data_IF_425665293308
#
_entry.id   IF_425665293308
#
_cell.length_a   1.000
_cell.length_b   1.000
_cell.length_c   1.000
_cell.angle_alpha   90.00
_cell.angle_beta   90.00
_cell.angle_gamma   90.00
#
_symmetry.space_group_name_H-M   'P 1'
#
loop_
_entity.id
_entity.type
_entity.pdbx_description
1 polymer ?
#
# COMPACT_ATOMS: atom_id res chain seq x y z
N UNK A 1 -5.21 -23.52 7.61
CA UNK A 1 -6.09 -23.72 6.36
C UNK A 1 -6.55 -22.94 6.42
N UNK A 2 -6.90 -22.21 4.81
CA UNK A 2 -7.96 -20.92 4.17
C UNK A 2 -9.48 -21.05 4.73
N UNK A 3 -9.83 -19.85 5.10
CA UNK A 3 -11.21 -19.60 5.33
C UNK A 3 -12.07 -19.28 4.26
N UNK A 4 -12.48 -19.16 3.60
CA UNK A 4 -13.50 -18.28 2.42
C UNK A 4 -14.60 -17.93 2.75
N UNK A 5 -15.45 -16.61 3.14
CA UNK A 5 -16.40 -16.20 3.07
C UNK A 5 -17.01 -15.43 2.26
N UNK A 6 -18.08 -15.52 2.02
CA UNK A 6 -18.90 -14.71 0.97
C UNK A 6 -19.13 -13.15 2.10
N UNK A 7 -19.23 -12.00 1.53
CA UNK A 7 -19.44 -10.88 1.88
C UNK A 7 -20.90 -10.13 1.52
N UNK A 8 -21.50 -9.65 2.22
CA UNK A 8 -22.45 -9.13 1.75
C UNK A 8 -22.11 -7.99 1.26
N UNK A 9 -22.74 -7.65 -0.67
CA UNK A 9 -22.29 -6.19 -0.75
C UNK A 9 -23.35 -5.16 -0.84
N UNK A 10 -23.29 -3.59 -0.52
CA UNK A 10 -24.36 -2.52 -0.83
C UNK A 10 -24.69 -3.23 -2.64
N UNK A 11 -24.54 -3.30 -3.17
CA UNK A 11 -24.70 -3.52 -4.68
C UNK A 11 -25.03 -5.33 -4.67
N UNK A 12 -26.45 -5.68 -5.13
CA UNK A 12 -26.23 -7.15 -4.96
C UNK A 12 -25.75 -7.90 -6.04
N UNK A 13 -25.45 -6.99 -7.45
CA UNK A 13 -25.03 -7.27 -8.61
C UNK A 13 -23.47 -7.90 -8.44
N UNK A 14 -22.81 -7.10 -7.35
CA UNK A 14 -21.48 -7.76 -7.05
C UNK A 14 -21.15 -9.04 -5.87
N UNK A 15 -20.04 -9.38 -5.89
CA UNK A 15 -20.04 -10.64 -5.14
C UNK A 15 -18.59 -10.25 -4.35
N UNK A 16 -18.58 -10.25 -3.11
CA UNK A 16 -16.67 -9.86 -2.37
C UNK A 16 -16.55 -11.41 -1.50
N UNK A 17 -15.71 -11.30 -1.90
CA UNK A 17 -15.35 -12.72 -1.31
C UNK A 17 -13.59 -12.01 -0.63
N UNK A 18 -13.66 -12.99 0.86
CA UNK A 18 -12.89 -12.23 1.99
C UNK A 18 -12.07 -14.08 2.39
N UNK A 19 -10.87 -14.06 2.07
CA UNK A 19 -10.08 -15.13 2.34
C UNK A 19 -9.48 -14.71 3.75
N UNK A 20 -9.31 -15.82 4.55
CA UNK A 20 -8.31 -16.00 5.83
C UNK A 20 -7.29 -17.07 5.89
N UNK A 21 -6.34 -16.46 6.73
CA UNK A 21 -5.23 -17.48 6.84
C UNK A 21 -4.16 -16.94 7.76
N UNK A 22 -3.86 -17.99 8.99
CA UNK A 22 -2.44 -18.14 9.33
C UNK A 22 -1.52 -18.45 9.30
N UNK A 23 -0.10 -17.59 8.68
CA UNK A 23 1.23 -18.63 8.73
C UNK A 23 1.89 -18.70 10.24
N UNK A 24 2.55 -19.52 10.36
CA UNK A 24 3.79 -19.37 11.85
C UNK A 24 4.47 -19.56 10.88
N UNK A 25 5.45 -19.15 11.78
CA UNK A 25 7.23 -18.92 10.94
C UNK A 25 7.46 -18.31 9.67
N UNK A 26 6.22 -17.34 9.63
CA UNK A 26 6.70 -16.19 8.53
C UNK A 26 6.21 -14.67 9.32
N UNK A 27 7.18 -14.23 9.11
CA UNK A 27 6.93 -12.96 9.38
C UNK A 27 6.15 -11.68 8.32
N UNK A 28 5.70 -10.21 8.29
CA UNK A 28 5.02 -9.40 7.75
C UNK A 28 5.65 -9.22 6.60
N UNK A 29 7.15 -8.94 6.35
CA UNK A 29 8.18 -9.22 5.24
C UNK A 29 8.08 -10.01 4.53
N UNK A 30 8.58 -11.60 5.48
CA UNK A 30 8.71 -12.62 4.48
C UNK A 30 7.53 -12.30 3.30
N UNK A 31 6.49 -12.72 3.94
CA UNK A 31 5.10 -12.63 2.89
C UNK A 31 4.71 -11.33 2.22
N UNK A 32 5.14 -10.19 2.38
CA UNK A 32 5.44 -9.16 1.08
C UNK A 32 5.83 -9.31 0.41
N UNK A 33 7.03 -10.18 0.90
CA UNK A 33 8.03 -10.17 -0.60
C UNK A 33 7.78 -10.55 -1.52
N UNK A 34 6.40 -12.07 -1.19
CA UNK A 34 5.94 -12.81 -1.86
C UNK A 34 5.07 -12.20 -3.21
N UNK A 35 4.21 -10.50 -2.41
CA UNK A 35 2.91 -10.10 -2.68
C UNK A 35 3.36 -8.88 -3.17
N UNK A 36 4.49 -8.02 -3.42
CA UNK A 36 5.18 -6.79 -3.73
C UNK A 36 4.94 -6.74 -5.10
N UNK A 37 4.78 -7.17 -5.97
CA UNK A 37 4.62 -6.80 -7.61
C UNK A 37 3.99 -8.20 -8.00
N UNK A 38 3.38 -7.61 -9.17
CA UNK A 38 2.60 -8.85 -9.68
C UNK A 38 3.73 -9.53 -10.74
N UNK A 39 5.07 -9.31 -10.88
CA UNK A 39 6.04 -9.65 -11.18
C UNK A 39 6.53 -10.98 -10.37
N UNK A 40 6.43 -10.74 -9.16
CA UNK A 40 6.92 -11.51 -8.23
C UNK A 40 5.95 -12.84 -7.87
N UNK A 41 4.43 -12.14 -7.60
CA UNK A 41 3.30 -13.19 -7.37
C UNK A 41 3.52 -13.88 -9.34
N UNK A 42 3.80 -13.65 -10.23
CA UNK A 42 4.09 -14.69 -10.84
C UNK A 42 4.44 -16.19 -10.56
N UNK A 43 5.57 -15.86 -10.24
CA UNK A 43 6.85 -17.12 -9.58
C UNK A 43 5.83 -18.15 -9.19
N UNK A 44 4.71 -17.75 -8.07
CA UNK A 44 4.34 -18.64 -7.79
C UNK A 44 2.52 -19.02 -7.70
N UNK A 45 2.25 -18.00 -8.01
CA UNK A 45 0.80 -18.05 -8.67
C UNK A 45 0.47 -18.34 -10.20
N UNK A 46 0.56 -19.60 -10.39
CA UNK A 46 0.08 -20.13 -11.99
C UNK A 46 -1.18 -19.98 -12.80
N UNK A 47 -1.56 -19.26 -12.57
CA UNK A 47 -2.94 -18.63 -12.92
C UNK A 47 -2.40 -17.08 -13.77
N UNK A 48 -1.64 -16.54 -13.17
CA UNK A 48 -0.85 -15.37 -13.79
C UNK A 48 0.21 -15.87 -14.89
N UNK A 49 -0.21 -15.42 -15.98
CA UNK A 49 0.62 -15.93 -16.99
C UNK A 49 1.88 -14.90 -17.10
N UNK A 50 1.25 -13.29 -17.37
CA UNK A 50 2.62 -12.38 -17.62
C UNK A 50 2.11 -11.33 -16.42
N UNK A 51 2.95 -10.52 -16.40
CA UNK A 51 2.67 -9.18 -15.33
C UNK A 51 4.53 -8.08 -15.84
N UNK A 52 3.68 -7.35 -16.68
CA UNK A 52 4.86 -6.03 -17.17
C UNK A 52 4.31 -5.30 -16.07
N UNK A 53 5.38 -4.27 -15.94
CA UNK A 53 5.42 -2.74 -15.38
C UNK A 53 5.07 -1.95 -16.43
N UNK A 54 4.01 -0.97 -16.08
CA UNK A 54 3.93 -0.06 -17.24
C UNK A 54 4.27 1.37 -16.48
N UNK A 55 3.96 1.72 -15.48
CA UNK A 55 4.70 2.97 -15.16
C UNK A 55 4.69 2.71 -13.23
N UNK A 56 5.65 3.37 -13.31
CA UNK A 56 5.92 3.72 -11.28
C UNK A 56 5.12 4.96 -11.15
N UNK A 57 4.29 4.58 -10.51
CA UNK A 57 3.64 5.97 -10.17
C UNK A 57 4.46 7.06 -8.66
N UNK A 58 5.04 6.00 -8.33
CA UNK A 58 5.94 6.52 -7.00
C UNK A 58 5.26 6.10 -5.45
N UNK A 59 5.66 6.06 -4.32
CA UNK A 59 5.11 5.62 -3.08
C UNK A 59 4.25 4.45 -2.74
N UNK A 60 5.52 3.66 -3.71
CA UNK A 60 4.96 2.19 -3.86
C UNK A 60 3.79 2.41 -4.39
N UNK A 61 3.35 2.70 -5.30
CA UNK A 61 2.34 2.24 -6.32
C UNK A 61 2.66 2.51 -7.55
N UNK A 62 2.29 1.41 -8.59
CA UNK A 62 2.95 0.73 -9.86
C UNK A 62 1.25 0.67 -10.78
N UNK A 63 1.77 1.13 -12.14
CA UNK A 63 0.39 1.01 -12.95
C UNK A 63 1.45 -0.58 -13.37
N UNK A 64 0.22 -1.73 -13.82
CA UNK A 64 0.61 -3.47 -14.04
C UNK A 64 -0.40 -3.27 -15.70
N UNK A 65 0.56 -3.78 -16.03
CA UNK A 65 -0.49 -4.76 -17.12
C UNK A 65 -0.43 -6.67 -16.79
N UNK A 66 -1.58 -6.95 -16.42
CA UNK A 66 -1.45 -8.70 -16.26
C UNK A 66 -2.07 -9.63 -16.93
N UNK A 67 -1.64 -10.55 -17.07
CA UNK A 67 -2.39 -11.64 -18.17
C UNK A 67 -2.76 -12.70 -17.23
N UNK A 68 -3.93 -13.72 -17.28
CA UNK A 68 -3.87 -14.84 -16.79
C UNK A 68 -4.05 -15.88 -17.55
N UNK A 69 -3.33 -17.22 -17.61
CA UNK A 69 -3.70 -18.11 -18.71
C UNK A 69 -4.98 -18.39 -19.11
N UNK A 70 -5.81 -19.14 -20.24
CA UNK A 70 -6.62 -19.32 -20.62
C UNK A 70 -7.12 -20.42 -19.39
N UNK A 71 -8.38 -20.43 -19.26
CA UNK A 71 -8.44 -21.86 -18.42
C UNK A 71 -9.41 -22.48 -19.69
N UNK A 72 -9.55 -23.98 -18.64
CA UNK A 72 -11.13 -24.55 -19.76
C UNK A 72 -12.09 -24.49 -20.26
N UNK A 73 -12.55 -24.20 -21.41
CA UNK A 73 -13.91 -23.64 -22.24
C UNK A 73 -13.46 -22.17 -22.26
N UNK A 74 -12.41 -21.61 -21.02
CA UNK A 74 -12.82 -19.91 -21.01
C UNK A 74 -11.17 -19.21 -21.68
N UNK A 75 -11.71 -18.39 -22.54
CA UNK A 75 -10.44 -17.37 -22.87
C UNK A 75 -10.16 -16.67 -21.51
N UNK A 76 -8.28 -16.39 -22.50
CA UNK A 76 -7.64 -15.05 -21.24
C UNK A 76 -7.97 -14.40 -20.58
N UNK A 77 -7.55 -13.99 -19.68
CA UNK A 77 -8.12 -12.33 -19.32
C UNK A 77 -6.71 -12.11 -18.70
N UNK A 78 -7.25 -10.72 -19.36
CA UNK A 78 -6.20 -9.49 -18.67
C UNK A 78 -6.61 -8.53 -17.80
N UNK A 79 -5.70 -7.97 -17.06
CA UNK A 79 -6.79 -6.63 -16.67
C UNK A 79 -5.34 -5.56 -16.29
N UNK A 80 -5.59 -4.53 -16.50
CA UNK A 80 -4.52 -2.91 -16.38
C UNK A 80 -5.03 -2.78 -14.95
N UNK A 81 -3.61 -3.03 -13.69
CA UNK A 81 -3.93 -2.71 -12.44
C UNK A 81 -2.90 -1.45 -11.82
N UNK A 82 -4.16 -0.63 -11.06
CA UNK A 82 -2.99 0.29 -10.01
C UNK A 82 -2.60 -1.13 -8.59
N UNK A 83 -1.68 -0.77 -8.34
CA UNK A 83 -1.26 -1.43 -7.37
C UNK A 83 -0.53 -0.87 -6.41
N UNK A 84 -0.97 -0.69 -5.06
CA UNK A 84 -0.37 0.04 -4.16
C UNK A 84 0.17 -0.65 -2.56
N UNK A 85 1.13 -0.26 -2.16
CA UNK A 85 1.67 -1.30 -0.57
C UNK A 85 1.34 -0.06 0.45
N UNK A 86 1.06 -0.09 1.37
CA UNK A 86 0.84 0.67 2.51
C UNK A 86 1.85 -0.19 3.50
N UNK A 87 2.68 0.50 4.44
CA UNK A 87 3.61 -0.14 5.37
C UNK A 87 3.08 0.26 6.85
N UNK A 88 2.74 -0.18 8.05
CA UNK A 88 2.48 0.06 9.35
C UNK A 88 3.85 -0.87 10.08
N UNK A 89 4.17 -0.29 11.24
CA UNK A 89 4.98 -0.90 11.88
C UNK A 89 4.69 -2.58 12.45
N UNK A 90 3.67 -2.46 12.28
CA UNK A 90 3.23 -4.10 12.60
C UNK A 90 2.18 -4.97 11.34
N UNK A 91 2.08 -4.05 10.19
CA UNK A 91 1.24 -4.70 9.10
C UNK A 91 1.55 -3.98 8.05
N UNK A 92 1.49 -4.80 6.78
CA UNK A 92 1.73 -4.28 5.31
C UNK A 92 0.44 -4.74 4.55
N UNK A 93 -0.27 -3.71 4.03
CA UNK A 93 -1.40 -3.79 3.08
C UNK A 93 -1.33 -3.66 1.52
N UNK A 94 -1.67 -4.51 0.60
CA UNK A 94 -1.57 -4.47 -0.98
C UNK A 94 -2.83 -4.41 -1.60
N UNK A 95 -2.62 -2.98 -2.26
CA UNK A 95 -4.08 -3.14 -2.55
C UNK A 95 -4.04 -3.36 -4.45
N UNK A 96 -4.97 -3.74 -5.07
CA UNK A 96 -5.03 -3.26 -6.97
C UNK A 96 -6.13 -3.30 -6.97
N UNK A 97 -6.59 -2.81 -8.08
CA UNK A 97 -7.75 -2.51 -8.12
C UNK A 97 -7.60 -1.95 -9.95
N UNK A 98 -8.57 -1.91 -10.91
CA UNK A 98 -8.41 -1.81 -12.69
C UNK A 98 -7.87 -0.40 -12.45
N UNK A 99 -7.37 0.39 -13.13
CA UNK A 99 -6.77 1.49 -13.88
C UNK A 99 -8.26 1.67 -14.63
N UNK A 100 -7.85 3.48 -14.33
CA UNK A 100 -8.73 4.03 -14.49
C UNK A 100 -8.07 4.45 -16.29
N UNK A 101 -8.97 4.88 -17.16
CA UNK A 101 -8.87 5.02 -18.49
C UNK A 101 -8.36 6.54 -18.60
N UNK A 102 -8.12 7.33 -17.74
CA UNK A 102 -7.55 8.15 -17.75
C UNK A 102 -6.02 8.09 -17.41
N UNK A 103 -5.62 6.90 -17.25
CA UNK A 103 -4.15 7.10 -17.29
C UNK A 103 -3.72 6.40 -18.49
N UNK A 104 -2.97 7.60 -19.22
CA UNK A 104 -2.23 7.39 -20.65
C UNK A 104 -1.27 6.64 -20.77
N UNK A 105 -1.59 5.97 -22.18
CA UNK A 105 -1.34 4.28 -22.68
C UNK A 105 -1.47 3.33 -22.05
N UNK A 106 -2.66 2.88 -21.53
CA UNK A 106 -2.67 1.51 -21.45
C UNK A 106 -3.09 0.54 -22.24
N UNK A 107 -2.30 -0.61 -22.36
CA UNK A 107 -2.19 -1.64 -23.34
C UNK A 107 -3.94 -1.93 -23.86
N UNK A 108 -4.10 -1.76 -25.32
CA UNK A 108 -5.03 -2.36 -25.55
C UNK A 108 -5.38 -3.66 -25.05
N UNK A 109 -6.67 -4.80 -24.94
CA UNK A 109 -6.47 -6.16 -24.47
C UNK A 109 -5.70 -6.78 -25.84
N UNK A 110 -4.91 -7.74 -25.76
CA UNK A 110 -4.51 -8.59 -26.77
C UNK A 110 -5.62 -9.20 -27.16
N UNK A 111 -5.33 -9.69 -28.85
CA UNK A 111 -6.08 -10.52 -29.59
C UNK A 111 -6.80 -11.91 -28.97
N UNK A 112 -7.83 -12.56 -28.74
CA UNK A 112 -8.15 -13.19 -27.52
C UNK A 112 -8.32 -13.45 -26.21
N UNK A 113 -8.10 -12.15 -25.73
CA UNK A 113 -8.28 -11.95 -24.28
C UNK A 113 -9.36 -11.34 -24.12
N UNK A 114 -9.88 -11.50 -22.91
CA UNK A 114 -10.77 -10.51 -22.08
C UNK A 114 -10.48 -9.24 -21.17
N UNK A 115 -10.61 -8.41 -21.32
CA UNK A 115 -10.23 -7.35 -19.82
C UNK A 115 -11.43 -7.52 -19.29
N UNK A 116 -10.90 -7.87 -17.75
CA UNK A 116 -12.14 -8.14 -16.90
C UNK A 116 -11.17 -6.92 -16.07
N UNK A 117 -12.31 -6.38 -15.14
CA UNK A 117 -12.47 -5.46 -14.32
C UNK A 117 -12.26 -5.99 -12.50
N UNK A 118 -10.96 -5.40 -12.02
CA UNK A 118 -11.03 -5.96 -10.84
C UNK A 118 -11.36 -4.14 -9.66
N UNK A 119 -12.32 -4.57 -9.56
CA UNK A 119 -13.11 -3.44 -8.09
C UNK A 119 -12.24 -3.29 -6.93
N UNK A 120 -11.54 -4.27 -6.58
CA UNK A 120 -10.27 -4.66 -5.65
C UNK A 120 -10.35 -5.66 -4.97
N UNK A 121 -8.84 -5.94 -5.37
CA UNK A 121 -8.31 -6.96 -4.77
C UNK A 121 -6.89 -6.59 -3.59
N UNK A 122 -7.62 -7.13 -2.53
CA UNK A 122 -6.53 -6.50 -1.00
C UNK A 122 -6.24 -7.04 -0.15
N UNK A 123 -4.83 -7.53 -0.21
CA UNK A 123 -4.26 -8.21 0.61
C UNK A 123 -3.80 -7.33 2.45
N UNK A 124 -4.10 -8.42 2.95
CA UNK A 124 -3.31 -7.44 4.62
C UNK A 124 -2.86 -8.61 5.16
N UNK A 125 -1.84 -8.02 6.04
CA UNK A 125 -0.77 -8.85 6.13
C UNK A 125 -0.21 -8.50 7.44
N UNK A 126 -1.11 -9.35 8.57
CA UNK A 126 -0.70 -8.66 10.23
C UNK A 126 -0.12 -9.04 11.10
N UNK A 127 0.89 -9.15 11.47
CA UNK A 127 1.83 -9.25 12.69
C UNK A 127 0.58 -10.16 13.94
N UNK A 128 0.70 -11.25 14.61
CA UNK A 128 -0.16 -11.62 15.55
C UNK A 128 1.35 -11.99 16.02
N UNK A 129 2.14 -12.51 15.81
CA UNK A 129 3.50 -12.11 17.01
C UNK A 129 4.48 -11.88 16.22
N UNK A 130 6.03 -12.05 16.42
CA UNK A 130 7.04 -11.39 15.44
C UNK A 130 7.15 -12.68 14.35
N UNK A 131 6.87 -13.79 14.53
CA UNK A 131 7.22 -15.18 13.40
C UNK A 131 5.60 -15.84 13.59
N UNK A 132 4.88 -15.27 13.76
CA UNK A 132 3.38 -15.25 13.18
C UNK A 132 2.43 -14.06 12.26
N UNK A 133 1.69 -14.58 11.42
CA UNK A 133 1.25 -13.25 10.65
C UNK A 133 -0.41 -14.05 10.34
N UNK A 134 -1.31 -13.06 10.19
CA UNK A 134 -2.71 -13.35 10.03
C UNK A 134 -2.66 -12.12 8.65
N UNK A 135 -3.31 -13.13 7.76
CA UNK A 135 -3.67 -12.60 6.39
C UNK A 135 -5.11 -12.76 5.94
N UNK A 136 -5.46 -11.77 5.66
CA UNK A 136 -6.92 -11.37 4.96
C UNK A 136 -6.32 -11.12 3.36
N UNK A 137 -7.40 -11.63 2.57
CA UNK A 137 -7.70 -11.27 0.93
C UNK A 137 -8.95 -10.99 0.99
N UNK A 138 -8.95 -9.88 0.71
CA UNK A 138 -10.32 -9.40 0.65
C UNK A 138 -10.52 -9.38 -1.52
N UNK A 139 -11.75 -9.40 -2.40
CA UNK A 139 -11.53 -9.70 -3.55
C UNK A 139 -13.53 -9.60 -4.15
N UNK A 140 -12.87 -8.18 -5.11
CA UNK A 140 -14.61 -7.96 -5.59
C UNK A 140 -13.89 -7.58 -7.38
N UNK A 141 -14.31 -8.52 -8.32
CA UNK A 141 -13.62 -8.39 -9.69
C UNK A 141 -14.96 -9.59 -10.70
N UNK A 142 -14.89 -8.83 -11.79
CA UNK A 142 -16.30 -8.93 -12.48
C UNK A 142 -14.63 -10.01 -13.94
N UNK A 143 -14.75 -10.94 -14.15
CA UNK A 143 -13.83 -11.56 -14.64
C UNK A 143 -14.51 -11.53 -16.61
N UNK A 144 -15.78 -11.07 -16.71
CA UNK A 144 -16.79 -10.85 -17.84
C UNK A 144 -17.00 -12.02 -18.60
N UNK A 145 -17.45 -11.60 -19.74
CA UNK A 145 -17.91 -12.91 -20.09
C UNK A 145 -18.31 -13.87 -19.78
N UNK A 146 -18.63 -15.22 -20.07
CA UNK A 146 -18.76 -16.87 -19.45
C UNK A 146 -18.09 -17.50 -18.36
N UNK A 147 -17.34 -16.52 -17.96
CA UNK A 147 -16.52 -17.06 -16.62
C UNK A 147 -17.73 -17.08 -15.33
N UNK A 148 -17.92 -17.66 -14.23
CA UNK A 148 -18.90 -17.95 -13.37
C UNK A 148 -17.73 -17.28 -12.54
N UNK A 149 -18.51 -16.47 -11.74
CA UNK A 149 -17.94 -15.58 -10.39
C UNK A 149 -17.61 -16.97 -9.49
N UNK A 150 -18.19 -17.75 -9.31
CA UNK A 150 -18.44 -19.28 -8.60
C UNK A 150 -17.00 -19.53 -8.49
N UNK A 151 -15.69 -19.06 -9.53
CA UNK A 151 -14.22 -19.53 -9.37
C UNK A 151 -13.66 -18.58 -8.67
N UNK A 152 -14.02 -17.61 -8.12
CA UNK A 152 -13.39 -16.62 -7.05
C UNK A 152 -13.03 -17.50 -5.83
N UNK A 153 -13.49 -17.76 -5.27
CA UNK A 153 -13.03 -18.65 -4.10
C UNK A 153 -12.31 -19.42 -4.06
N UNK A 154 -12.25 -20.96 -4.63
CA UNK A 154 -10.82 -21.06 -5.19
C UNK A 154 -10.10 -21.29 -5.46
N UNK A 155 -9.73 -20.26 -6.24
CA UNK A 155 -8.46 -19.32 -6.46
C UNK A 155 -8.47 -18.32 -5.42
N UNK A 156 -9.11 -17.84 -4.45
CA UNK A 156 -8.17 -17.15 -3.25
C UNK A 156 -7.45 -18.41 -2.59
N UNK A 157 -8.20 -19.33 -2.50
CA UNK A 157 -7.49 -20.25 -1.42
C UNK A 157 -6.28 -20.77 -1.97
N UNK A 158 -6.02 -21.31 -3.54
CA UNK A 158 -4.85 -20.94 -3.92
C UNK A 158 -3.94 -20.29 -3.88
N UNK A 159 -4.51 -19.14 -4.00
CA UNK A 159 -3.77 -17.91 -4.42
C UNK A 159 -2.88 -17.70 -2.82
N UNK A 160 -3.67 -17.72 -1.73
CA UNK A 160 -3.57 -17.47 -0.30
C UNK A 160 -2.28 -18.57 0.04
N UNK A 161 -2.71 -19.67 0.03
CA UNK A 161 -1.64 -20.77 0.06
C UNK A 161 -0.94 -21.32 -0.76
N UNK A 162 -0.48 -20.61 -2.11
CA UNK A 162 0.62 -20.50 -2.77
C UNK A 162 1.51 -19.40 -2.51
N UNK A 163 1.29 -18.13 -2.06
CA UNK A 163 1.89 -17.07 -1.60
C UNK A 163 2.63 -17.86 0.20
N UNK A 164 2.01 -18.32 0.81
CA UNK A 164 2.72 -18.98 1.98
C UNK A 164 3.46 -19.98 1.62
N UNK A 165 3.34 -20.98 0.72
CA UNK A 165 4.12 -22.25 0.54
C UNK A 165 5.37 -21.75 -0.24
N UNK A 166 5.37 -20.46 -1.11
CA UNK A 166 6.33 -20.12 -1.77
C UNK A 166 7.34 -19.47 -0.75
N UNK A 167 7.27 -18.73 -0.42
CA UNK A 167 8.23 -18.14 0.70
C UNK A 167 8.75 -19.45 1.65
N UNK A 168 8.11 -20.24 1.83
CA UNK A 168 8.45 -21.63 3.06
C UNK A 168 9.06 -22.64 2.27
N UNK A 169 8.91 -22.31 0.90
CA UNK A 169 10.16 -23.28 -0.21
C UNK A 169 10.49 -23.03 -0.78
N UNK A 170 10.98 -21.56 -0.76
CA UNK A 170 12.02 -21.05 -1.72
C UNK A 170 12.93 -19.63 -1.00
N UNK A 171 12.13 -19.06 0.86
CA UNK A 171 12.18 -18.36 0.78
C UNK A 171 12.07 -16.88 0.56
N UNK A 172 11.92 -16.02 1.63
CA UNK A 172 11.55 -14.53 1.02
C UNK A 172 12.33 -14.00 0.30
N UNK A 173 11.91 -13.50 -1.40
CA UNK A 173 13.12 -13.19 -2.18
C UNK A 173 13.14 -11.36 -1.44
N UNK A 174 14.19 -10.89 -2.32
CA UNK A 174 14.56 -9.19 -1.53
C UNK A 174 13.17 -8.62 -2.63
N UNK A 175 13.25 -7.57 -2.17
CA UNK A 175 12.19 -6.54 -2.60
C UNK A 175 12.51 -4.77 -2.30
N UNK A 176 12.10 -4.05 -2.84
CA UNK A 176 12.19 -2.58 -3.00
C UNK A 176 11.14 -2.17 -1.25
N UNK A 177 11.65 -1.97 -0.49
CA UNK A 177 10.85 -1.03 0.55
C UNK A 177 10.35 0.16 0.61
N UNK A 178 11.71 1.20 -0.20
CA UNK A 178 11.34 2.44 0.05
C UNK A 178 12.11 2.65 -1.32
N UNK A 179 11.54 3.83 -2.51
CA UNK A 179 12.55 4.32 -3.42
C UNK A 179 12.14 5.67 -3.41
N UNK A 180 13.04 6.17 -2.77
CA UNK A 180 12.95 8.02 -2.70
C UNK A 180 13.52 8.68 -4.34
N UNK A 181 12.71 9.76 -4.87
CA UNK A 181 12.84 10.61 -5.69
C UNK A 181 13.55 9.96 -7.35
N UNK A 182 13.16 8.85 -7.25
CA UNK A 182 13.28 7.58 -8.25
C UNK A 182 12.07 6.94 -8.74
N UNK A 183 12.40 6.65 -9.97
CA UNK A 183 11.00 5.80 -10.67
C UNK A 183 11.50 4.34 -11.12
N UNK A 184 11.10 3.18 -10.91
CA UNK A 184 11.19 1.77 -11.42
C UNK A 184 10.66 1.97 -12.68
N UNK A 185 11.85 1.59 -13.71
CA UNK A 185 11.61 1.13 -15.09
C UNK A 185 11.09 -0.17 -15.17
N UNK A 186 11.72 -1.42 -14.47
CA UNK A 186 11.93 -2.58 -15.07
C UNK A 186 11.88 -3.24 -13.54
N UNK A 187 11.60 -4.66 -13.29
CA UNK A 187 11.66 -5.24 -12.21
C UNK A 187 11.33 -6.60 -12.66
N UNK A 188 12.17 -7.70 -12.33
CA UNK A 188 12.02 -9.46 -12.56
C UNK A 188 12.92 -9.81 -11.53
N UNK A 189 12.45 -11.34 -11.69
CA UNK A 189 12.86 -12.10 -10.11
C UNK A 189 13.10 -13.44 -10.75
N UNK A 190 14.53 -13.34 -10.65
CA UNK A 190 15.19 -15.24 -11.41
C UNK A 190 14.83 -16.07 -10.52
N UNK A 191 15.39 -17.22 -10.60
CA UNK A 191 15.37 -18.47 -9.33
C UNK A 191 16.11 -17.77 -8.38
N UNK A 192 17.13 -17.14 -8.41
CA UNK A 192 18.23 -17.03 -7.45
C UNK A 192 19.07 -15.39 -7.56
N UNK A 193 18.15 -14.45 -8.24
CA UNK A 193 18.32 -13.24 -8.38
C UNK A 193 17.17 -12.49 -8.42
N UNK A 194 16.80 -10.98 -7.77
CA UNK A 194 16.42 -9.91 -8.08
C UNK A 194 16.71 -8.51 -8.92
N UNK A 195 16.57 -8.18 -9.57
CA UNK A 195 16.59 -7.59 -10.89
C UNK A 195 15.61 -6.36 -10.90
N UNK A 196 16.56 -4.86 -10.40
CA UNK A 196 15.39 -3.72 -10.43
C UNK A 196 16.17 -2.78 -11.66
N UNK A 197 15.46 -2.13 -12.16
CA UNK A 197 16.43 -0.61 -13.06
C UNK A 197 15.13 0.41 -12.13
N UNK A 198 15.92 1.82 -12.13
CA UNK A 198 14.88 2.92 -11.97
C UNK A 198 16.04 4.06 -12.42
N UNK A 199 15.15 5.55 -12.72
CA UNK A 199 15.74 6.43 -13.02
C UNK A 199 15.15 7.57 -12.13
N UNK A 200 16.42 8.42 -11.81
CA UNK A 200 16.05 9.46 -10.94
C UNK A 200 14.42 10.55 -11.27
N UNK A 201 13.58 10.47 -10.62
CA UNK A 201 12.16 11.10 -10.94
C UNK A 201 12.71 12.60 -11.48
N UNK A 202 12.27 12.77 -12.45
CA UNK A 202 12.22 14.45 -12.74
C UNK A 202 11.47 15.27 -11.61
N UNK A 203 12.25 16.10 -10.85
CA UNK A 203 11.89 16.67 -9.89
C UNK A 203 11.91 18.05 -9.98
N UNK A 204 10.96 18.45 -10.10
CA UNK A 204 10.33 20.43 -10.53
C UNK A 204 11.53 21.10 -9.16
N UNK A 205 11.85 19.80 -8.20
CA UNK A 205 12.52 20.14 -6.98
C UNK A 205 13.82 20.56 -6.84
N UNK A 206 14.26 21.66 -6.82
CA UNK A 206 15.68 22.22 -6.74
C UNK A 206 16.54 21.79 -5.78
N UNK A 207 15.97 20.87 -4.55
CA UNK A 207 16.66 20.52 -3.28
C UNK A 207 16.40 19.27 -3.75
N UNK A 208 16.17 18.15 -4.31
CA UNK A 208 16.22 16.66 -4.81
C UNK A 208 17.99 16.32 -5.11
N UNK A 209 18.36 16.50 -4.36
CA UNK A 209 20.25 16.31 -4.43
C UNK A 209 20.31 14.52 -4.61
N UNK A 210 19.10 13.81 -3.87
CA UNK A 210 20.11 12.69 -3.99
C UNK A 210 18.72 12.05 -4.34
N UNK A 211 19.28 10.09 -4.93
CA UNK A 211 18.11 9.51 -4.93
C UNK A 211 18.27 7.85 -3.98
N UNK A 212 17.36 7.67 -3.21
CA UNK A 212 17.64 6.44 -2.47
C UNK A 212 16.81 5.47 -2.42
N UNK A 213 17.29 4.12 -2.55
CA UNK A 213 16.87 3.38 -2.71
C UNK A 213 16.73 2.04 -1.61
N UNK A 214 15.80 1.78 -0.78
CA UNK A 214 16.13 0.55 0.14
C UNK A 214 15.73 -0.55 -0.01
N UNK A 215 16.63 -1.48 0.03
CA UNK A 215 16.09 -3.28 -0.30
C UNK A 215 16.12 -3.61 0.78
N UNK A 216 14.91 -4.64 0.88
CA UNK A 216 14.98 -5.28 2.14
C UNK A 216 15.38 -7.06 1.30
N UNK A 217 15.92 -7.35 2.40
CA UNK A 217 16.29 -9.05 2.12
C UNK A 217 16.31 -10.15 3.16
N UNK A 218 15.70 -11.28 3.20
CA UNK A 218 15.65 -12.40 4.02
C UNK A 218 16.80 -12.89 4.76
N UNK A 219 18.22 -13.19 5.12
CA UNK A 219 18.82 -13.74 5.36
C UNK A 219 18.41 -15.24 5.76
N UNK A 220 17.59 -15.41 6.60
CA UNK A 220 17.36 -16.56 7.09
C UNK A 220 16.76 -17.28 6.17
N UNK A 221 15.73 -16.67 5.46
CA UNK A 221 14.94 -17.60 4.60
C UNK A 221 15.19 -17.71 2.67
N UNK A 222 15.85 -16.81 2.22
CA UNK A 222 16.66 -16.63 0.92
C UNK A 222 17.82 -17.17 0.75
N UNK A 223 18.85 -16.50 1.46
CA UNK A 223 19.79 -16.32 1.33
C UNK A 223 20.85 -16.04 2.55
N UNK A 224 22.25 -16.61 3.08
CA UNK A 224 22.63 -16.65 4.01
C UNK A 224 23.38 -15.72 3.56
N UNK A 225 24.27 -15.29 2.53
CA UNK A 225 24.76 -14.25 2.10
C UNK A 225 24.37 -13.42 0.91
N UNK A 226 24.45 -12.27 0.59
CA UNK A 226 24.07 -11.59 -1.04
C UNK A 226 25.48 -11.09 -1.63
N UNK A 227 25.16 -11.47 -2.65
CA UNK A 227 25.92 -10.40 -4.13
C UNK A 227 24.97 -9.17 -4.65
N UNK A 228 25.31 -8.00 -4.77
CA UNK A 228 24.82 -6.79 -4.86
C UNK A 228 25.34 -6.32 -5.63
N UNK A 229 24.85 -5.97 -7.41
CA UNK A 229 25.78 -5.28 -8.20
C UNK A 229 24.94 -3.87 -8.31
N UNK A 230 25.67 -3.20 -8.53
CA UNK A 230 24.39 -1.73 -8.83
C UNK A 230 25.80 -0.75 -9.64
N UNK A 231 25.00 -0.91 -11.07
CA UNK A 231 25.28 0.32 -12.18
C UNK A 231 24.65 1.47 -12.14
N UNK A 232 24.71 2.58 -12.30
CA UNK A 232 26.00 3.24 -11.53
C UNK A 232 26.87 2.64 -10.05
N UNK A 233 28.12 2.79 -9.72
CA UNK A 233 27.94 2.55 -8.75
C UNK A 233 27.52 3.62 -6.89
N UNK A 234 27.09 3.32 -6.52
CA UNK A 234 26.12 4.69 -5.39
C UNK A 234 27.24 5.06 -4.87
N UNK A 235 26.95 6.78 -4.28
CA UNK A 235 27.68 7.46 -3.83
C UNK A 235 28.03 7.05 -2.35
N UNK A 236 26.44 6.18 -2.15
CA UNK A 236 26.67 6.02 -0.16
C UNK A 236 26.23 4.62 -0.45
N UNK A 237 26.59 3.89 1.18
CA UNK A 237 25.55 2.47 0.91
C UNK A 237 25.86 1.99 2.80
N UNK A 238 24.31 1.71 2.97
CA UNK A 238 24.46 1.04 4.35
C UNK A 238 23.76 -0.32 4.44
N UNK A 239 24.30 -0.73 5.47
CA UNK A 239 23.64 -2.33 5.53
C UNK A 239 23.62 -2.15 6.79
N UNK A 240 21.95 -2.88 7.20
CA UNK A 240 21.15 -2.75 8.47
C UNK A 240 21.18 -3.95 8.96
N UNK A 241 21.46 -4.84 9.60
CA UNK A 241 20.49 -5.77 10.13
C UNK A 241 19.88 -5.95 11.19
N UNK A 242 18.11 -6.10 11.56
CA UNK A 242 17.23 -5.85 12.30
C UNK A 242 17.33 -7.27 12.72
N UNK A 243 17.08 -7.41 13.96
CA UNK A 243 16.59 -8.22 14.94
C UNK A 243 15.52 -8.81 14.11
N UNK A 244 14.97 -10.01 14.23
CA UNK A 244 14.12 -10.65 14.00
C UNK A 244 12.87 -10.58 14.43
N UNK A 245 12.78 -10.17 15.52
CA UNK A 245 11.68 -9.43 16.82
C UNK A 245 11.25 -8.48 16.51
N UNK A 246 12.16 -7.30 15.89
CA UNK A 246 11.91 -5.72 15.50
C UNK A 246 11.56 -5.85 13.83
N UNK A 247 10.38 -5.20 13.81
CA UNK A 247 9.37 -4.91 12.53
C UNK A 247 10.01 -6.13 11.31
N UNK A 248 9.93 -7.56 11.62
CA UNK A 248 10.05 -8.77 11.01
C UNK A 248 11.15 -8.91 10.32
N UNK A 249 12.67 -8.09 10.99
CA UNK A 249 13.81 -8.54 10.90
C UNK A 249 14.30 -8.24 9.44
N UNK A 250 15.38 -9.02 8.91
CA UNK A 250 16.11 -9.08 7.88
C UNK A 250 17.00 -8.01 7.75
N UNK A 251 17.59 -7.83 6.35
CA UNK A 251 18.95 -6.83 5.97
C UNK A 251 18.06 -6.21 5.07
N UNK A 252 18.65 -4.85 5.86
CA UNK A 252 18.17 -3.47 4.96
C UNK A 252 19.17 -2.83 4.01
N UNK A 253 19.48 -2.48 3.17
CA UNK A 253 20.34 -2.39 2.15
C UNK A 253 20.16 -1.01 1.89
N UNK A 254 20.66 -0.02 2.06
CA UNK A 254 20.32 1.34 1.51
C UNK A 254 21.27 2.16 0.47
N UNK A 255 20.99 2.34 -0.97
CA UNK A 255 21.87 2.40 -1.71
C UNK A 255 21.47 3.57 -1.75
N UNK A 256 22.36 4.92 -1.72
CA UNK A 256 21.87 6.63 -2.13
C UNK A 256 23.23 6.59 -3.38
N UNK A 257 22.61 7.69 -4.64
CA UNK A 257 22.89 8.15 -5.59
C UNK A 257 22.96 9.69 -5.26
N UNK A 258 23.95 10.38 -5.92
CA UNK A 258 23.60 12.02 -6.50
C UNK A 258 22.87 11.90 -7.42
N UNK A 259 21.75 13.03 -7.38
CA UNK A 259 21.30 13.10 -8.88
C UNK A 259 22.40 13.74 -9.85
N UNK A 260 23.08 14.50 -9.47
CA UNK A 260 24.01 15.29 -10.20
C UNK A 260 24.74 14.34 -11.12
N UNK A 261 25.03 13.11 -10.07
CA UNK A 261 25.86 11.79 -11.10
C UNK A 261 25.19 11.09 -11.97
N UNK A 262 24.19 10.64 -11.94
CA UNK A 262 23.40 10.26 -12.96
C UNK A 262 22.27 10.32 -13.98
N UNK A 263 22.68 11.77 -14.76
CA UNK A 263 22.40 12.65 -15.78
C UNK A 263 21.85 11.60 -16.47
N UNK A 264 20.55 11.22 -16.01
CA UNK A 264 19.62 11.10 -16.89
C UNK A 264 20.08 9.54 -17.13
N UNK A 265 20.67 8.89 -16.69
CA UNK A 265 21.19 7.56 -16.54
C UNK A 265 20.55 6.31 -15.75
N UNK A 266 20.13 5.32 -15.90
CA UNK A 266 19.45 4.10 -15.18
C UNK A 266 20.40 3.47 -14.19
N UNK A 267 19.84 3.51 -13.26
CA UNK A 267 20.48 2.38 -11.95
C UNK A 267 20.17 1.12 -12.27
N UNK A 268 20.69 0.22 -12.24
CA UNK A 268 20.21 -1.10 -12.65
C UNK A 268 20.85 -1.69 -11.33
N UNK A 269 20.28 -2.30 -10.32
CA UNK A 269 20.73 -3.01 -9.15
C UNK A 269 19.98 -4.90 -9.32
N UNK A 270 20.89 -5.45 -9.55
CA UNK A 270 20.90 -7.12 -9.34
C UNK A 270 21.50 -7.60 -8.03
N UNK A 271 19.90 -8.27 -7.00
CA UNK A 271 20.99 -8.81 -6.04
C UNK A 271 20.69 -10.15 -6.00
N UNK A 272 21.80 -11.03 -5.57
CA UNK A 272 21.98 -12.26 -5.74
C UNK A 272 22.34 -13.15 -4.65
N UNK A 273 22.00 -14.52 -4.60
CA UNK A 273 22.26 -15.61 -3.46
C UNK A 273 23.83 -15.12 -3.71
N UNK A 274 24.09 -14.81 -2.49
CA UNK A 274 26.19 -14.93 -2.48
C UNK A 274 26.50 -16.52 -2.24
N UNK A 275 27.91 -16.49 -2.65
CA UNK A 275 28.22 -17.94 -2.74
C UNK A 275 28.32 -18.74 -1.51
N UNK A 276 27.27 -19.79 -1.54
CA UNK A 276 26.98 -20.91 -0.60
C UNK A 276 28.04 -21.65 0.09
N UNK A 277 29.43 -21.29 -0.22
CA UNK A 277 30.60 -22.14 0.38
C UNK A 277 31.28 -21.12 1.38
N UNK A 278 30.88 -20.27 1.46
CA UNK A 278 31.26 -19.32 2.95
C UNK A 278 30.76 -19.88 4.12
N UNK A 279 31.79 -20.10 4.79
CA UNK A 279 31.35 -20.66 6.41
C UNK A 279 30.69 -19.10 7.17
N UNK A 280 31.02 -18.10 6.57
CA UNK A 280 30.31 -16.75 7.06
C UNK A 280 29.19 -16.80 7.12
N UNK A 281 27.88 -16.60 7.22
CA UNK A 281 26.54 -15.91 7.26
C UNK A 281 26.62 -14.17 7.38
N UNK A 282 25.95 -14.17 6.85
CA UNK A 282 25.70 -12.52 6.86
C UNK A 282 26.19 -11.36 6.11
N UNK A 283 27.22 -12.20 5.24
CA UNK A 283 28.21 -11.12 4.22
C UNK A 283 27.74 -10.55 2.66
N UNK A 284 27.38 -9.76 2.80
CA UNK A 284 27.07 -8.81 2.07
C UNK A 284 28.25 -8.25 1.21
N UNK A 285 27.94 -8.69 -0.29
CA UNK A 285 29.38 -8.12 -1.29
C UNK A 285 28.46 -6.90 -1.92
N UNK A 286 29.13 -6.06 -2.39
CA UNK A 286 28.65 -4.74 -3.25
C UNK A 286 29.41 -5.03 -4.35
N UNK A 287 29.11 -4.30 -5.31
CA UNK A 287 30.42 -4.79 -6.77
C UNK A 287 31.75 -5.53 -6.05
N UNK A 288 31.53 -6.50 -5.81
CA UNK A 288 32.67 -7.64 -5.63
C UNK A 288 33.29 -7.48 -4.35
N UNK A 289 32.77 -6.18 -3.44
CA UNK A 289 33.61 -5.39 -2.26
C UNK A 289 32.82 -5.74 -1.29
N UNK A 290 33.21 -6.49 -0.23
CA UNK A 290 32.66 -6.68 1.55
C UNK A 290 32.38 -5.07 1.93
N UNK A 291 30.80 -5.42 2.27
CA UNK A 291 30.47 -4.25 2.73
C UNK A 291 30.29 -4.70 3.97
N UNK A 292 30.45 -3.65 5.29
CA UNK A 292 29.89 -3.83 6.55
C UNK A 292 28.65 -3.65 6.90
N UNK A 293 28.14 -4.54 7.56
CA UNK A 293 26.83 -4.94 7.87
C UNK A 293 26.48 -4.24 9.75
N UNK A 294 26.00 -3.55 9.87
CA UNK A 294 25.53 -3.08 11.12
C UNK A 294 24.60 -4.05 11.78
N UNK A 295 24.33 -4.31 13.32
CA UNK A 295 23.30 -5.10 13.19
C UNK A 295 23.16 -3.95 14.33
N UNK A 296 21.55 -4.33 14.83
CA UNK A 296 20.74 -3.24 15.23
C UNK A 296 20.68 -3.78 16.66
N UNK A 297 21.11 -3.34 17.92
CA UNK A 297 21.58 -3.55 19.26
C UNK A 297 19.84 -3.59 20.03
N UNK A 298 19.52 -4.68 20.33
CA UNK A 298 18.61 -4.24 21.08
C UNK A 298 18.46 -4.60 22.50
N UNK A 299 18.01 -4.00 23.61
CA UNK A 299 18.41 -3.86 25.15
C UNK A 299 17.27 -5.47 25.45
N UNK A 300 17.59 -6.61 26.38
CA UNK A 300 17.49 -7.55 26.49
C UNK A 300 16.04 -7.23 26.89
N UNK A 301 15.11 -6.24 27.25
CA UNK A 301 14.23 -5.85 27.98
C UNK A 301 13.43 -5.86 27.11
N UNK A 302 13.86 -4.96 26.16
CA UNK A 302 13.30 -4.56 24.57
C UNK A 302 12.22 -6.31 24.29
N UNK A 303 13.57 -7.45 23.61
CA UNK A 303 13.47 -8.45 23.61
C UNK A 303 12.49 -9.13 24.17
N UNK A 304 12.31 -9.14 25.64
CA UNK A 304 11.48 -9.75 26.12
C UNK A 304 10.13 -9.41 26.06
N UNK A 305 9.98 -8.11 26.04
CA UNK A 305 8.73 -7.47 25.92
C UNK A 305 8.35 -8.15 24.12
N UNK A 306 9.00 -7.72 23.07
CA UNK A 306 8.32 -7.90 21.82
C UNK A 306 8.31 -9.60 21.85
N UNK A 307 9.10 -10.74 22.51
CA UNK A 307 9.11 -12.03 22.55
C UNK A 307 7.41 -12.16 23.15
N UNK A 308 7.09 -11.54 24.17
CA UNK A 308 6.01 -11.85 24.56
C UNK A 308 4.60 -11.28 24.13
N UNK A 309 4.69 -10.30 23.48
CA UNK A 309 3.91 -9.49 22.17
C UNK A 309 3.10 -10.30 21.53
N UNK A 310 1.72 -10.75 21.92
CA UNK A 310 0.77 -11.29 21.28
C UNK A 310 -0.05 -10.69 20.82
N UNK A 311 -0.85 -10.34 19.76
CA UNK A 311 -1.80 -9.67 18.83
C UNK A 311 -2.98 -10.42 19.13
N UNK A 312 -3.96 -10.49 19.39
CA UNK A 312 -5.19 -11.24 18.95
C UNK A 312 -5.82 -10.94 17.45
N UNK A 313 -5.68 -11.84 16.79
CA UNK A 313 -6.65 -11.76 15.44
C UNK A 313 -7.69 -10.44 15.30
N UNK A 314 -7.70 -9.95 14.25
CA UNK A 314 -8.46 -9.12 14.01
C UNK A 314 -10.06 -9.01 14.10
N UNK A 315 -10.84 -8.70 15.22
CA UNK A 315 -12.27 -9.24 15.43
C UNK A 315 -13.14 -8.27 13.99
N UNK A 316 -13.31 -8.81 13.23
CA UNK A 316 -14.60 -8.60 12.13
C UNK A 316 -15.65 -8.35 12.96
N UNK A 317 -16.08 -7.11 13.53
CA UNK A 317 -16.86 -6.43 13.67
C UNK A 317 -17.99 -6.63 12.69
N UNK A 318 -19.12 -7.84 12.34
CA UNK A 318 -19.93 -7.58 11.35
C UNK A 318 -20.39 -6.09 10.83
N UNK A 319 -20.30 -5.01 10.00
CA UNK A 319 -21.03 -4.00 9.84
C UNK A 319 -22.74 -4.44 10.28
N UNK A 320 -23.11 -4.10 11.27
CA UNK A 320 -24.75 -4.09 11.02
C UNK A 320 -25.02 -3.58 10.14
N UNK A 321 -25.42 -3.76 8.82
CA UNK A 321 -26.17 -3.01 7.82
C UNK A 321 -27.45 -3.04 8.40
N UNK A 322 -28.21 -1.87 8.19
CA UNK A 322 -29.81 -2.22 8.73
C UNK A 322 -30.59 -2.98 8.43
N UNK A 323 -30.73 -3.84 8.97
CA UNK A 323 -31.47 -5.26 8.51
C UNK A 323 -33.04 -4.88 7.95
N UNK A 324 -32.99 -4.95 6.49
CA UNK A 324 -34.20 -4.45 6.13
C UNK A 324 -35.20 -5.67 6.78
N UNK A 325 -35.74 -4.96 7.41
CA UNK A 325 -36.74 -5.79 7.94
C UNK A 325 -37.75 -6.60 7.25
N UNK A 326 -37.79 -7.69 7.11
CA UNK A 326 -38.72 -8.39 6.15
C UNK A 326 -40.21 -8.60 6.80
N UNK A 327 -40.67 -7.80 5.71
CA UNK A 327 -42.09 -7.84 6.04
C UNK A 327 -42.68 -9.30 6.74
N UNK A 328 -42.82 -9.69 7.52
CA UNK A 328 -43.65 -11.24 7.95
C UNK A 328 -44.83 -10.51 8.04
N UNK A 329 -45.88 -11.07 7.76
CA UNK A 329 -47.05 -11.23 7.33
C UNK A 329 -48.02 -11.02 8.38
N UNK A 330 -47.53 -10.64 9.54
CA UNK A 330 -47.98 -11.22 10.58
C UNK A 330 -48.19 -9.88 11.53
N UNK A 331 -48.89 -9.02 11.52
CA UNK A 331 -49.78 -7.87 12.12
C UNK A 331 -49.33 -7.97 13.81
N UNK A 332 -48.18 -7.74 14.08
CA UNK A 332 -47.95 -7.21 15.84
C UNK A 332 -47.30 -5.37 15.29
N UNK A 333 -47.93 -4.63 15.62
CA UNK A 333 -47.36 -2.99 16.07
C UNK A 333 -46.52 -3.21 16.97
N UNK A 334 -45.48 -3.19 16.93
CA UNK A 334 -44.22 -2.49 18.30
C UNK A 334 -44.32 -0.96 18.14
N UNK A 335 -43.58 -0.22 18.90
CA UNK A 335 -43.75 0.73 19.12
C UNK A 335 -42.48 1.81 17.88
N UNK A 336 -43.28 2.81 17.38
CA UNK A 336 -42.58 3.11 16.53
C UNK A 336 -41.31 3.96 17.56
N UNK A 337 -39.57 3.91 17.26
CA UNK A 337 -38.99 3.94 17.55
C UNK A 337 -38.78 5.84 16.38
N UNK A 338 -39.00 6.75 16.48
CA UNK A 338 -39.07 7.67 15.71
C UNK A 338 -36.97 7.52 15.07
N UNK A 339 -37.49 6.96 13.80
CA UNK A 339 -36.63 6.96 13.03
C UNK A 339 -35.90 7.84 12.37
N UNK A 340 -34.78 8.03 12.21
CA UNK A 340 -34.01 9.46 11.46
C UNK A 340 -34.58 9.13 10.19
N UNK A 341 -35.16 10.69 9.50
CA UNK A 341 -35.13 11.09 8.66
C UNK A 341 -34.95 9.89 7.17
N UNK A 342 -35.33 9.75 6.26
CA UNK A 342 -35.08 8.41 5.06
C UNK A 342 -34.63 9.73 4.69
N UNK A 343 -32.69 9.80 4.21
CA UNK A 343 -32.01 10.48 3.19
C UNK A 343 -31.90 9.98 1.96
N UNK A 344 -32.86 9.69 1.34
CA UNK A 344 -32.65 9.03 -0.02
C UNK A 344 -30.94 8.70 -0.65
N UNK A 345 -30.72 7.90 -0.59
CA UNK A 345 -29.54 6.86 -1.67
C UNK A 345 -29.28 7.65 -2.64
N UNK A 346 -27.74 8.75 -2.49
CA UNK A 346 -27.53 9.18 -3.90
C UNK A 346 -26.87 7.80 -4.35
N UNK A 347 -26.66 7.78 -5.69
CA UNK A 347 -25.62 6.92 -6.26
C UNK A 347 -24.58 6.94 -5.81
N UNK A 348 -24.07 6.59 -4.86
CA UNK A 348 -22.60 6.82 -3.70
C UNK A 348 -21.65 5.47 -4.63
N UNK A 349 -20.59 6.40 -5.16
CA UNK A 349 -19.48 5.50 -5.16
C UNK A 349 -18.94 4.71 -3.69
N UNK A 350 -18.36 3.57 -4.03
CA UNK A 350 -17.88 3.21 -2.50
C UNK A 350 -17.01 4.42 -2.06
N UNK A 351 -16.87 4.87 -0.62
CA UNK A 351 -16.10 5.54 -0.07
C UNK A 351 -14.73 5.55 -0.07
N UNK A 352 -14.29 4.84 -0.27
CA UNK A 352 -12.65 4.14 -1.26
C UNK A 352 -12.23 5.16 -1.81
N UNK A 353 -13.11 5.72 -3.09
CA UNK A 353 -12.84 6.22 -4.07
C UNK A 353 -12.76 7.96 -3.47
N UNK A 354 -13.24 8.29 -3.12
CA UNK A 354 -13.19 9.56 -2.35
C UNK A 354 -12.19 9.76 -1.46
N UNK A 355 -11.78 9.25 -0.78
CA UNK A 355 -10.47 8.73 -0.02
C UNK A 355 -9.13 8.67 -0.54
N UNK A 356 -9.24 7.92 -1.79
CA UNK A 356 -8.10 7.87 -2.81
C UNK A 356 -7.91 8.90 -3.46
N UNK A 357 -9.05 9.28 -4.02
CA UNK A 357 -8.25 11.20 -4.14
C UNK A 357 -8.39 12.14 -3.76
N UNK A 358 -8.99 11.98 -2.51
CA UNK A 358 -8.54 13.11 -1.44
C UNK A 358 -6.85 13.04 -1.27
N UNK A 359 -6.62 11.74 -0.88
CA UNK A 359 -5.07 11.38 -0.52
C UNK A 359 -4.19 11.03 -1.93
N UNK A 360 -4.49 11.39 -2.93
CA UNK A 360 -3.68 11.01 -4.02
C UNK A 360 -3.74 12.72 -4.46
N UNK A 361 -4.72 13.83 -4.20
CA UNK A 361 -4.62 14.98 -4.19
C UNK A 361 -3.81 15.96 -2.77
N UNK A 362 -3.53 15.26 -1.42
CA UNK A 362 -3.03 16.22 -0.63
C UNK A 362 -1.39 14.93 -1.13
N UNK A 363 -0.68 14.01 -2.10
CA UNK A 363 0.28 13.73 -2.15
C UNK A 363 0.40 14.95 -3.13
N UNK A 364 -0.16 14.97 -4.06
CA UNK A 364 0.16 15.92 -5.02
C UNK A 364 0.57 17.38 -4.19
N UNK A 365 -0.62 18.23 -3.66
CA UNK A 365 -0.47 19.28 -3.03
C UNK A 365 1.12 19.23 -2.02
N UNK A 366 1.13 18.42 -0.81
CA UNK A 366 2.55 17.72 -0.70
C UNK A 366 3.66 17.86 -1.46
N UNK A 367 3.84 17.51 -2.95
CA UNK A 367 4.81 17.56 -3.37
C UNK A 367 4.96 18.41 -4.45
N UNK A 368 3.81 19.72 -4.02
CA UNK A 368 4.20 20.88 -4.91
C UNK A 368 5.14 21.44 -3.46
N UNK A 369 6.06 22.03 -4.08
CA UNK A 369 7.15 23.37 -2.91
C UNK A 369 6.36 24.23 -2.14
N UNK A 370 6.71 24.75 -1.10
CA UNK A 370 6.55 25.99 -0.40
C UNK A 370 6.51 27.25 -1.83
N UNK A 371 5.52 27.65 -1.97
CA UNK A 371 5.07 28.58 -2.81
C UNK A 371 6.30 29.68 -2.48
N UNK A 372 6.95 30.03 -3.27
CA UNK A 372 7.55 31.33 -3.32
C UNK A 372 6.70 32.57 -2.65
N UNK A 373 7.15 33.19 -1.63
CA UNK A 373 5.72 34.41 -1.88
C UNK A 373 5.84 35.59 -3.07
N UNK A 374 7.23 35.45 -3.60
CA UNK A 374 7.46 36.19 -4.61
C UNK A 374 7.48 35.61 -5.99
N UNK A 375 6.99 34.11 -6.18
CA UNK A 375 7.00 33.98 -7.23
C UNK A 375 5.20 33.11 -8.37
N UNK A 376 5.40 33.84 -9.34
CA UNK A 376 4.08 33.46 -9.99
C UNK A 376 3.63 31.92 -10.69
N UNK A 377 4.90 31.15 -9.77
CA UNK A 377 4.74 30.07 -10.26
C UNK A 377 4.08 28.71 -9.32
N UNK A 378 2.92 28.31 -9.54
CA UNK A 378 1.83 27.57 -8.52
C UNK A 378 0.73 27.78 -8.65
N UNK A 379 0.06 28.95 -8.83
CA UNK A 379 -1.25 29.63 -8.68
C UNK A 379 -1.63 29.67 -7.27
N UNK A 380 -0.79 29.38 -6.09
CA UNK A 380 -1.18 29.98 -4.60
C UNK A 380 -1.02 31.02 -4.45
N UNK A 381 -1.35 31.64 -3.55
CA UNK A 381 -1.94 33.31 -3.34
C UNK A 381 -1.54 33.52 -1.82
N UNK A 382 -0.77 33.97 -1.41
CA UNK A 382 -0.58 34.13 0.33
C UNK A 382 -1.92 34.87 0.90
N UNK A 383 -2.32 34.19 1.88
CA UNK A 383 -3.67 34.89 2.70
C UNK A 383 -3.82 35.95 3.66
N UNK A 384 -2.85 34.89 5.10
CA UNK A 384 -1.96 35.00 6.00
C UNK A 384 -0.63 34.39 6.30
N UNK A 385 -0.08 35.14 7.11
CA UNK A 385 1.23 34.84 7.91
C UNK A 385 1.18 35.07 9.66
N UNK A 386 1.25 34.14 10.39
CA UNK A 386 1.18 34.81 11.93
C UNK A 386 2.22 33.47 12.66
N UNK A 387 3.16 33.91 13.27
CA UNK A 387 3.66 32.76 14.55
C UNK A 387 4.71 31.71 13.28
N UNK A 388 4.92 31.92 12.15
CA UNK A 388 5.94 31.37 11.45
C UNK A 388 4.61 30.18 10.65
N UNK A 389 3.39 30.30 10.63
CA UNK A 389 2.34 29.44 9.88
C UNK A 389 2.31 30.44 8.41
N UNK A 390 1.78 29.82 7.57
CA UNK A 390 1.65 30.01 6.51
C UNK A 390 0.59 29.79 6.05
N UNK A 391 -0.56 30.40 5.62
CA UNK A 391 -1.71 30.06 4.69
C UNK A 391 -1.64 30.44 3.28
N UNK A 392 -1.85 30.01 2.55
CA UNK A 392 -1.77 29.43 1.37
C UNK A 392 -3.52 29.50 0.59
N UNK A 393 -3.87 29.87 -0.19
CA UNK A 393 -5.18 29.32 -0.99
C UNK A 393 -4.47 29.04 -2.35
N UNK A 394 -5.80 28.59 -3.05
CA UNK A 394 -5.44 28.35 -4.37
C UNK A 394 -6.75 27.60 -5.10
N UNK A 395 -7.73 28.15 -6.73
CA UNK A 395 -8.63 27.22 -7.05
C UNK A 395 -8.23 26.12 -7.41
N UNK A 396 -8.84 25.13 -7.45
CA UNK A 396 -8.49 23.57 -8.16
C UNK A 396 -9.55 23.36 -8.73
N UNK A 397 -9.93 23.37 -9.99
CA UNK A 397 -11.03 23.69 -10.86
C UNK A 397 -11.38 21.50 -11.09
N UNK A 398 -10.36 21.11 -10.35
CA UNK A 398 -10.67 19.37 -10.72
C UNK A 398 -11.32 19.02 -9.13
N UNK A 399 -11.14 20.03 -8.27
CA UNK A 399 -12.14 19.86 -7.01
C UNK A 399 -13.37 20.27 -7.19
N UNK A 400 -13.45 21.71 -7.12
CA UNK A 400 -13.85 22.57 -7.64
C UNK A 400 -13.78 23.62 -8.13
N UNK A 401 -15.25 24.01 -9.44
CA UNK A 401 -14.57 25.65 -9.79
C UNK A 401 -14.75 26.60 -9.16
N UNK A 402 -15.71 26.58 -8.03
CA UNK A 402 -16.33 27.58 -6.76
C UNK A 402 -15.71 27.95 -5.67
N UNK A 403 -14.74 26.77 -5.03
CA UNK A 403 -14.27 26.56 -3.84
C UNK A 403 -12.81 26.68 -4.04
N UNK A 404 -12.25 27.42 -2.84
CA UNK A 404 -10.74 27.72 -2.91
C UNK A 404 -10.09 25.98 -1.83
N UNK A 405 -8.95 25.96 -2.49
CA UNK A 405 -8.48 24.83 -1.61
C UNK A 405 -7.46 25.79 -0.88
N UNK A 406 -7.63 25.56 0.78
CA UNK A 406 -6.68 26.26 1.66
C UNK A 406 -5.70 25.21 1.95
N UNK A 407 -3.72 25.73 1.72
CA UNK A 407 -3.19 25.01 2.37
C UNK A 407 -1.96 25.77 3.70
N UNK A 408 -1.72 24.72 4.57
CA UNK A 408 -0.81 25.56 5.64
C UNK A 408 0.26 24.32 5.97
N UNK A 409 1.27 25.44 6.15
CA UNK A 409 2.28 24.19 6.63
C UNK A 409 2.91 25.32 7.08
N UNK A 410 3.37 24.37 8.47
CA UNK A 410 3.95 24.45 10.16
C UNK A 410 4.91 23.10 10.09
N UNK A 411 6.74 23.62 10.59
CA UNK A 411 7.27 22.59 11.34
C UNK A 411 7.10 22.51 12.64
N UNK A 412 6.46 21.35 13.45
CA UNK A 412 6.17 21.48 14.82
C UNK A 412 7.45 20.47 15.26
N UNK A 413 8.61 21.32 15.79
CA UNK A 413 9.55 20.43 16.67
C UNK A 413 8.91 19.31 17.85
N UNK A 414 10.12 19.09 18.31
CA UNK A 414 9.90 17.97 19.54
C UNK A 414 8.35 17.14 19.62
N UNK A 415 7.56 16.99 18.70
CA UNK A 415 6.50 16.33 18.37
C UNK A 415 6.90 15.10 16.81
N UNK A 416 6.23 13.73 17.59
CA UNK A 416 6.65 12.55 16.39
C UNK A 416 4.90 12.72 15.82
N UNK A 417 4.94 12.54 14.74
CA UNK A 417 4.02 12.24 14.20
C UNK A 417 2.61 11.40 13.97
N UNK A 418 3.51 10.50 14.82
CA UNK A 418 2.55 9.15 15.94
C UNK A 418 1.64 10.14 17.18
N UNK A 419 2.17 11.09 17.57
CA UNK A 419 1.80 11.78 18.48
C UNK A 419 0.75 12.59 18.39
N UNK A 420 0.80 13.44 16.69
CA UNK A 420 -0.07 14.64 16.56
C UNK A 420 -1.53 14.16 15.60
N UNK A 421 -0.69 12.81 15.00
CA UNK A 421 -1.87 12.44 14.10
C UNK A 421 -3.63 11.26 14.95
N UNK A 422 -3.30 11.04 15.91
CA UNK A 422 -4.84 11.25 16.75
C UNK A 422 -5.45 12.49 17.10
N UNK A 423 -4.73 13.60 17.26
CA UNK A 423 -5.31 14.83 17.75
C UNK A 423 -5.98 15.42 16.52
N UNK A 424 -5.45 15.34 15.35
CA UNK A 424 -5.71 15.64 13.77
C UNK A 424 -7.54 14.79 13.43
N UNK A 425 -6.63 13.48 13.52
CA UNK A 425 -7.67 12.21 12.77
C UNK A 425 -9.17 11.92 13.57
N UNK A 426 -8.93 12.35 14.83
CA UNK A 426 -9.87 11.77 15.93
C UNK A 426 -11.18 12.94 15.96
N UNK A 427 -12.29 12.69 15.18
CA UNK A 427 -13.16 13.73 15.52
C UNK A 427 -13.75 14.44 16.84
N UNK A 428 -12.92 13.23 18.17
CA UNK A 428 -13.67 14.19 19.51
C UNK A 428 -12.78 14.76 19.45
N UNK A 429 -11.28 14.47 19.72
CA UNK A 429 -9.98 14.75 19.89
C UNK A 429 -10.12 16.47 19.22
N UNK A 430 -10.24 16.28 17.85
CA UNK A 430 -10.48 17.56 16.82
C UNK A 430 -11.04 18.60 17.86
N UNK A 431 -12.74 18.54 18.27
CA UNK A 431 -13.37 19.59 18.47
C UNK A 431 -12.46 19.82 20.02
N UNK A 432 -11.71 19.55 21.10
CA UNK A 432 -11.37 19.77 22.00
C UNK A 432 -10.38 20.85 21.66
N UNK A 433 -9.84 21.53 20.85
CA UNK A 433 -8.99 22.09 20.49
C UNK A 433 -9.15 23.17 19.37
N UNK A 434 -10.39 22.45 18.47
CA UNK A 434 -10.53 23.72 17.39
C UNK A 434 -11.76 24.32 17.27
N UNK A 435 -11.49 25.44 18.02
CA UNK A 435 -12.68 26.82 18.55
C UNK A 435 -13.93 27.09 17.98
N UNK A 436 -13.11 26.80 16.04
CA UNK A 436 -14.01 26.79 15.02
C UNK A 436 -15.71 25.39 14.59
N UNK A 437 -14.93 24.59 15.42
CA UNK A 437 -15.96 23.51 15.47
C UNK A 437 -16.88 23.29 16.19
N UNK A 438 -17.86 23.33 16.21
CA UNK A 438 -19.32 22.95 17.46
C UNK A 438 -19.69 22.23 17.44
N UNK A 439 -19.52 20.90 16.82
CA UNK A 439 -19.88 19.42 16.86
C UNK A 439 -19.06 18.69 15.92
N UNK A 440 -18.71 17.74 16.46
CA UNK A 440 -18.90 16.35 15.58
C UNK A 440 -19.51 14.85 15.67
N UNK A 441 -19.96 14.37 14.39
CA UNK A 441 -20.58 13.02 14.65
C UNK A 441 -19.99 12.14 13.74
N UNK A 442 -19.52 10.88 14.33
CA UNK A 442 -19.04 9.86 13.79
C UNK A 442 -20.70 9.44 12.83
N UNK A 443 -20.41 9.21 11.32
CA UNK A 443 -21.21 8.79 10.59
C UNK A 443 -20.78 7.15 10.45
N UNK A 444 -19.88 7.06 10.05
CA UNK A 444 -19.24 5.57 9.17
C UNK A 444 -17.95 5.79 9.39
N UNK A 445 -17.49 4.10 9.65
CA UNK A 445 -16.18 3.64 10.10
C UNK A 445 -15.98 2.50 9.63
N UNK A 446 -14.76 2.90 8.32
CA UNK A 446 -14.63 1.87 7.73
C UNK A 446 -13.31 0.71 7.70
N UNK A 447 -12.90 0.95 9.55
CA UNK A 447 -11.84 0.20 9.84
C UNK A 447 -10.72 1.17 9.34
N UNK A 448 -9.19 1.01 10.23
CA UNK A 448 -7.55 1.38 9.46
C UNK A 448 -7.98 2.82 9.13
N UNK A 449 -8.64 3.32 9.87
CA UNK A 449 -8.44 5.29 9.78
C UNK A 449 -8.86 5.61 9.07
N UNK A 450 -9.94 4.81 8.36
CA UNK A 450 -10.81 5.54 7.06
C UNK A 450 -12.48 5.67 7.93
N UNK A 451 -13.30 6.84 7.86
CA UNK A 451 -13.96 7.38 8.59
C UNK A 451 -15.08 8.41 8.02
N UNK A 452 -16.16 8.56 8.20
CA UNK A 452 -17.40 9.57 7.86
C UNK A 452 -17.35 10.31 8.96
N UNK A 453 -17.24 11.81 8.71
CA UNK A 453 -17.99 12.13 10.06
C UNK A 453 -18.80 13.49 9.26
N UNK A 454 -19.36 14.18 10.49
CA UNK A 454 -20.21 14.96 10.20
C UNK A 454 -19.59 16.48 10.76
N UNK A 455 -18.87 16.97 10.44
CA UNK A 455 -18.78 18.29 10.93
C UNK A 455 -19.35 19.26 11.11
N UNK A 456 -19.62 20.36 12.27
CA UNK A 456 -20.41 21.57 12.28
C UNK A 456 -19.62 22.73 13.06
N UNK A 457 -19.43 23.28 12.09
CA UNK A 457 -19.02 24.83 12.35
C UNK A 457 -19.46 25.41 13.79
N UNK A 458 -19.22 26.82 14.30
CA UNK A 458 -20.09 27.48 14.79
C UNK A 458 -20.03 28.64 13.61
N UNK A 459 -21.37 29.30 13.38
CA UNK A 459 -21.46 30.54 12.37
C UNK A 459 -20.70 31.49 12.42
N UNK A 460 -19.82 31.99 11.48
CA UNK A 460 -18.87 32.85 11.65
C UNK A 460 -19.88 34.23 11.20
N UNK A 461 -20.12 34.89 12.24
CA UNK A 461 -20.64 35.86 11.69
C UNK A 461 -19.33 36.93 11.19
#
# INVERSE_FOLDING_TARGET
>A
GVTVTQLESIDPTLVVYRAEATFVGLTVWDLYSALNSPAMVRRWNVALDDATLIQDLGGQSAVWHVRYAPAWLAQARDATLVQTAYQSPTSIHVFSFSADEHISELPAPAPGTVRMQVDLCGWSIEALSPTTVHVTLVEQSDPRGWLSKTRTPPQMIVAMAGAGEHVLRHGAPPCISRLFNARVQTQAYGEDSFDVSYVAAACDAPDATHVECVLWASLEGWAPNLDVLVDPPPSSTSCLRRHRLAGGGGLWITLEHRVADLSEQCVRVCVRKGPAKSLERGVVLLNGARVHVDVEGMDPAQLQALARMKRTKPRHVPLDLPVRASRSADGYTEPIVESAAEVREPEVKPPTHPALDALALLRCIHAERHPDPAGPQGGWSLMSEKNGVYVHRRLVERISPHVMVHRTDKIIQGVAAEDLLPLVADPHARCAWDEHLASCRMLESFGSGTNTALWTSHASF
#
